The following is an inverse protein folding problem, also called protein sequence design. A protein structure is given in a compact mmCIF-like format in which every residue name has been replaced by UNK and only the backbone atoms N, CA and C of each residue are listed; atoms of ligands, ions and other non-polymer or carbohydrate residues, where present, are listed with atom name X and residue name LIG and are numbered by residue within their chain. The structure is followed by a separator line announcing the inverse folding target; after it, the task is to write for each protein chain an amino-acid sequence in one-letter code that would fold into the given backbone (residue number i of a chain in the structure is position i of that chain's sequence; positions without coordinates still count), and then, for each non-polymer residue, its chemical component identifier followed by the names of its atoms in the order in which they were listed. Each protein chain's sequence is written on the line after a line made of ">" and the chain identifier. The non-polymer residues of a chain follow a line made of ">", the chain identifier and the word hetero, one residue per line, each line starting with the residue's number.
data_IF_814577680558
#
_entry.id   IF_814577680558
#
_cell.length_a   1.000
_cell.length_b   1.000
_cell.length_c   1.000
_cell.angle_alpha   90.00
_cell.angle_beta   90.00
_cell.angle_gamma   90.00
#
_symmetry.space_group_name_H-M   'P 1'
#
loop_
_entity.id
_entity.type
_entity.pdbx_description
1 polymer ?
#
# COMPACT_ATOMS: atom_id res chain seq x y z
N UNK A 1 1.19 33.18 -0.85
CA UNK A 1 1.75 31.73 -1.63
C UNK A 1 1.48 30.99 -2.27
N UNK A 2 1.20 31.03 -3.48
CA UNK A 2 0.37 30.13 -4.25
C UNK A 2 0.56 28.37 -3.89
N UNK A 3 0.10 27.59 -3.49
CA UNK A 3 0.29 26.49 -2.97
C UNK A 3 0.52 25.65 -4.54
N UNK A 4 1.76 25.50 -4.86
CA UNK A 4 1.82 24.54 -5.88
C UNK A 4 1.09 23.29 -5.76
N UNK A 5 0.72 22.45 -7.34
CA UNK A 5 -0.54 21.68 -7.51
C UNK A 5 0.61 20.20 -7.01
N UNK A 6 1.57 19.80 -5.88
CA UNK A 6 2.39 18.98 -6.06
C UNK A 6 1.63 17.52 -5.10
N UNK A 7 1.34 17.05 -5.74
CA UNK A 7 0.44 15.47 -4.90
C UNK A 7 0.91 14.28 -5.69
N UNK A 8 1.21 12.80 -5.95
CA UNK A 8 0.56 12.35 -6.79
C UNK A 8 -0.49 12.06 -6.54
N UNK A 9 -1.16 11.19 -8.08
CA UNK A 9 -2.58 11.06 -8.03
C UNK A 9 -3.55 10.39 -6.90
N UNK A 10 -4.39 10.42 -6.79
CA UNK A 10 -4.76 9.33 -5.58
C UNK A 10 -5.75 8.08 -6.39
N UNK A 11 -5.43 6.94 -5.69
CA UNK A 11 -5.71 5.78 -6.31
C UNK A 11 -4.30 4.78 -6.49
N UNK A 12 -4.70 3.60 -7.42
CA UNK A 12 -3.52 3.08 -7.67
C UNK A 12 -2.89 3.72 -9.42
N UNK A 13 -2.00 3.67 -9.11
CA UNK A 13 -1.27 4.35 -10.79
C UNK A 13 0.35 3.70 -11.41
N UNK A 14 0.13 3.45 -12.46
CA UNK A 14 1.76 3.28 -13.16
C UNK A 14 2.21 5.25 -13.39
N UNK A 15 3.94 4.04 -12.82
CA UNK A 15 4.76 5.41 -12.85
C UNK A 15 5.06 5.05 -14.62
N UNK A 16 5.23 6.14 -15.31
CA UNK A 16 5.86 6.28 -16.61
C UNK A 16 6.15 6.61 -17.16
N UNK A 17 7.45 6.50 -17.49
CA UNK A 17 8.83 6.88 -18.03
C UNK A 17 8.50 7.45 -19.18
N UNK A 18 8.54 8.62 -19.25
CA UNK A 18 8.10 9.89 -20.53
C UNK A 18 9.51 10.37 -21.59
N UNK A 19 10.80 9.08 -21.47
CA UNK A 19 11.44 8.96 -22.30
C UNK A 19 11.04 7.88 -23.47
N UNK A 20 10.20 6.71 -23.00
CA UNK A 20 9.95 4.89 -23.75
C UNK A 20 9.14 4.88 -23.23
N UNK A 21 8.02 5.33 -22.67
CA UNK A 21 6.92 5.25 -21.96
C UNK A 21 6.89 3.69 -21.25
N UNK A 22 7.63 2.75 -20.88
CA UNK A 22 8.01 1.62 -20.18
C UNK A 22 7.71 2.40 -18.81
N UNK A 23 7.34 1.44 -17.93
CA UNK A 23 6.91 1.40 -16.23
C UNK A 23 7.54 1.15 -15.14
N UNK A 24 7.79 1.75 -14.09
CA UNK A 24 8.24 1.25 -13.67
C UNK A 24 7.64 -0.33 -12.36
N UNK A 25 8.11 -1.44 -12.58
CA UNK A 25 7.62 -2.51 -11.68
C UNK A 25 8.80 -3.54 -11.78
N UNK A 26 8.04 -4.72 -10.89
CA UNK A 26 9.18 -5.81 -10.26
C UNK A 26 9.76 -6.26 -11.05
N UNK A 27 10.92 -6.82 -11.11
CA UNK A 27 11.82 -7.35 -11.76
C UNK A 27 11.68 -8.81 -11.94
N UNK A 28 11.64 -9.54 -13.15
CA UNK A 28 11.23 -10.60 -12.94
C UNK A 28 9.69 -11.58 -12.59
N UNK A 29 9.83 -12.81 -11.37
CA UNK A 29 8.87 -12.94 -11.38
C UNK A 29 8.06 -12.81 -10.29
N UNK A 30 6.93 -11.57 -10.31
CA UNK A 30 6.79 -10.90 -9.85
C UNK A 30 5.51 -11.80 -8.74
N UNK A 31 4.98 -12.55 -8.47
CA UNK A 31 4.82 -13.52 -7.53
C UNK A 31 5.48 -14.15 -6.89
N UNK A 32 7.15 -14.33 -7.00
CA UNK A 32 7.85 -14.74 -6.02
C UNK A 32 8.79 -13.54 -5.42
N UNK A 33 7.90 -12.23 -6.11
CA UNK A 33 8.84 -11.00 -4.70
C UNK A 33 8.79 -10.56 -3.58
N UNK A 34 9.84 -10.37 -3.01
CA UNK A 34 9.55 -10.38 -1.55
C UNK A 34 11.19 -9.43 -1.02
N UNK A 35 11.11 -8.80 -0.22
CA UNK A 35 12.28 -7.82 0.48
C UNK A 35 13.47 -8.02 -0.36
N UNK A 36 14.06 -6.70 -0.95
CA UNK A 36 15.31 -6.45 -1.65
C UNK A 36 14.93 -7.21 -3.34
N UNK A 37 13.41 -7.19 -3.38
CA UNK A 37 13.04 -7.49 -4.80
C UNK A 37 13.73 -6.21 -5.84
N UNK A 38 14.38 -6.14 -6.70
CA UNK A 38 14.85 -5.12 -7.57
C UNK A 38 13.71 -4.42 -8.68
N UNK A 39 13.87 -3.25 -8.84
CA UNK A 39 13.01 -2.22 -9.30
C UNK A 39 13.37 -2.18 -10.42
N UNK A 40 12.74 -2.38 -11.55
CA UNK A 40 13.20 -1.95 -13.07
C UNK A 40 12.13 -1.17 -13.73
N UNK A 41 12.52 -0.49 -15.47
CA UNK A 41 11.53 -0.48 -16.04
C UNK A 41 10.95 -1.82 -16.48
N UNK A 42 10.05 -1.86 -16.83
CA UNK A 42 9.09 -3.07 -17.52
C UNK A 42 7.70 -2.13 -18.76
N UNK A 43 7.35 -3.76 -19.66
CA UNK A 43 6.38 -3.15 -20.32
C UNK A 43 4.99 -3.27 -19.78
N UNK A 44 4.22 -1.84 -19.85
CA UNK A 44 2.70 -1.97 -19.39
C UNK A 44 2.00 -3.09 -19.42
N UNK A 45 1.56 -3.84 -18.32
CA UNK A 45 0.76 -4.38 -18.63
C UNK A 45 -0.92 -3.64 -18.07
N UNK A 46 -1.88 -4.12 -18.88
CA UNK A 46 -3.38 -3.32 -18.93
C UNK A 46 -4.20 -4.40 -17.96
N UNK A 47 -3.69 -5.21 -17.97
CA UNK A 47 -4.70 -6.96 -17.59
C UNK A 47 -4.18 -6.96 -16.19
N UNK A 48 -5.31 -7.63 -15.31
CA UNK A 48 -5.08 -8.05 -14.34
C UNK A 48 -5.01 -9.62 -14.88
N UNK A 49 -4.26 -10.65 -13.96
CA UNK A 49 -3.09 -10.18 -12.41
C UNK A 49 -1.42 -8.90 -12.77
N UNK A 50 -1.28 -9.81 -14.18
CA UNK A 50 0.31 -9.15 -14.29
C UNK A 50 0.47 -7.61 -14.50
N UNK A 51 -0.45 -7.01 -14.10
CA UNK A 51 -0.87 -5.50 -13.77
C UNK A 51 -0.32 -5.25 -12.34
N UNK A 52 -0.77 -5.90 -11.58
CA UNK A 52 -0.87 -5.56 -9.84
C UNK A 52 0.26 -5.06 -9.27
N UNK A 53 1.62 -6.18 -10.05
CA UNK A 53 3.71 -5.79 -9.82
C UNK A 53 3.76 -4.34 -10.57
N UNK A 54 2.75 -3.84 -11.06
CA UNK A 54 3.25 -2.40 -11.47
C UNK A 54 2.48 -1.02 -11.23
N UNK A 55 1.67 -1.23 -10.15
CA UNK A 55 1.02 -0.38 -9.50
C UNK A 55 1.12 0.00 -8.03
N UNK A 56 1.10 1.17 -8.54
CA UNK A 56 1.67 1.87 -6.86
C UNK A 56 0.60 2.83 -6.56
N UNK A 57 0.48 3.42 -5.13
CA UNK A 57 -0.20 4.03 -4.43
C UNK A 57 0.96 4.63 -3.62
N UNK A 58 0.30 6.19 -3.47
CA UNK A 58 1.02 6.88 -2.70
C UNK A 58 0.44 7.14 -1.17
N UNK A 59 1.19 7.34 0.13
CA UNK A 59 0.39 7.36 1.01
C UNK A 59 1.21 8.09 1.54
N UNK A 60 1.49 9.15 2.61
CA UNK A 60 2.25 9.32 3.87
C UNK A 60 4.18 9.80 2.89
N UNK A 61 3.76 9.94 1.66
CA UNK A 61 5.44 9.92 1.47
C UNK A 61 5.77 8.39 1.13
N UNK A 62 4.95 7.08 1.16
CA UNK A 62 5.42 6.25 0.84
C UNK A 62 5.00 5.68 -0.44
N UNK A 63 5.56 4.97 -1.52
CA UNK A 63 5.19 4.23 -2.68
C UNK A 63 4.73 2.35 -2.41
N UNK A 64 3.73 2.26 -2.34
CA UNK A 64 3.52 0.80 -2.04
C UNK A 64 2.98 0.15 -3.39
N UNK A 65 3.50 -0.86 -3.29
CA UNK A 65 3.27 -1.89 -4.75
C UNK A 65 2.27 -2.61 -4.65
N UNK A 66 1.24 -2.76 -5.60
CA UNK A 66 -0.37 -3.05 -5.15
C UNK A 66 -0.04 -4.57 -4.68
N UNK A 67 0.66 -5.22 -5.81
CA UNK A 67 0.99 -7.29 -5.54
C UNK A 67 1.16 -7.35 -4.23
N UNK A 68 2.46 -6.90 -4.02
CA UNK A 68 3.04 -7.20 -2.45
C UNK A 68 3.06 -6.71 -1.70
N UNK A 69 2.13 -5.13 -1.51
CA UNK A 69 2.18 -4.63 -0.25
C UNK A 69 3.28 -3.99 0.36
N UNK A 70 4.67 -4.16 -0.36
CA UNK A 70 5.50 -3.56 -0.08
C UNK A 70 6.08 -1.94 -0.46
N UNK A 71 6.64 -1.26 0.41
CA UNK A 71 7.02 -0.30 -0.39
C UNK A 71 8.50 0.06 -1.30
N UNK A 72 8.29 0.55 -1.86
CA UNK A 72 9.26 1.36 -2.92
C UNK A 72 10.57 2.12 -1.45
N UNK A 73 11.89 1.55 -1.73
CA UNK A 73 12.84 1.80 -1.27
C UNK A 73 14.45 2.16 -1.33
N UNK A 74 15.33 2.86 -1.20
CA UNK A 74 16.02 3.05 -1.52
C UNK A 74 17.65 2.67 -1.33
N UNK A 75 18.38 1.96 -1.68
CA UNK A 75 19.45 0.96 -0.76
C UNK A 75 20.74 0.91 -1.77
N UNK A 76 21.46 0.84 -1.38
CA UNK A 76 22.81 0.61 -2.33
C UNK A 76 23.05 -0.28 -3.12
N UNK A 77 23.49 -0.11 -4.30
CA UNK A 77 23.58 -1.08 -5.61
C UNK A 77 24.56 -2.07 -5.25
N UNK A 78 24.36 -3.19 -4.82
CA UNK A 78 25.37 -4.32 -4.58
C UNK A 78 26.10 -4.94 -5.98
N UNK A 79 26.35 -3.88 -7.07
CA UNK A 79 27.64 -4.70 -7.62
C UNK A 79 28.68 -4.11 -7.35
N UNK A 80 29.55 -5.07 -7.57
CA UNK A 80 31.27 -4.07 -7.19
C UNK A 80 31.50 -2.93 -7.37
N UNK A 81 31.10 -2.17 -8.61
CA UNK A 81 31.70 -0.89 -8.93
C UNK A 81 30.40 -0.13 -8.04
N UNK A 82 29.42 -0.34 -7.73
CA UNK A 82 28.87 0.46 -6.77
C UNK A 82 28.86 0.88 -5.93
N UNK A 83 29.60 -0.46 -5.08
CA UNK A 83 30.36 -0.12 -3.67
C UNK A 83 31.38 0.87 -3.63
N UNK A 84 32.22 1.44 -4.91
CA UNK A 84 32.63 2.56 -5.17
C UNK A 84 32.28 3.92 -5.45
N UNK A 85 31.03 3.99 -6.28
CA UNK A 85 30.46 4.88 -6.94
C UNK A 85 29.41 5.72 -5.57
N UNK A 86 28.92 4.88 -4.59
CA UNK A 86 27.59 4.41 -3.90
C UNK A 86 26.48 5.13 -4.63
N UNK A 87 26.38 4.46 -5.91
CA UNK A 87 25.52 4.07 -6.65
C UNK A 87 24.18 3.79 -5.51
N UNK A 88 23.16 4.44 -5.59
CA UNK A 88 21.48 3.63 -5.00
C UNK A 88 20.56 3.97 -5.91
N UNK A 89 20.04 2.38 -5.85
CA UNK A 89 19.18 1.91 -6.50
C UNK A 89 17.51 1.69 -6.02
N UNK A 90 16.76 1.22 -6.64
CA UNK A 90 15.47 0.64 -6.06
C UNK A 90 14.83 -0.39 -5.65
N UNK A 91 14.68 -0.72 -4.76
CA UNK A 91 14.33 -1.93 -3.90
C UNK A 91 12.86 -1.89 -3.52
N UNK A 92 12.33 -3.18 -3.68
CA UNK A 92 10.99 -3.67 -2.60
C UNK A 92 11.73 -3.22 -1.07
N UNK A 93 10.84 -3.21 -0.12
CA UNK A 93 11.52 -3.43 1.54
C UNK A 93 9.93 -3.30 2.34
N UNK A 94 9.77 -3.44 3.48
CA UNK A 94 8.96 -3.44 4.49
C UNK A 94 8.95 -1.70 4.48
N UNK A 95 7.84 -1.45 5.03
CA UNK A 95 7.40 -0.13 5.07
C UNK A 95 7.94 0.64 6.87
N UNK A 96 9.17 1.01 6.78
CA UNK A 96 10.01 1.90 8.03
C UNK A 96 9.19 2.58 8.70
N UNK A 97 9.29 2.65 10.10
CA UNK A 97 8.80 4.17 11.48
C UNK A 97 9.57 5.12 10.27
N UNK A 98 8.49 6.23 10.79
CA UNK A 98 8.87 7.74 10.24
C UNK A 98 10.05 8.42 10.32
N UNK A 99 10.70 7.68 11.87
CA UNK A 99 11.91 8.42 11.59
C UNK A 99 12.87 7.76 10.88
N UNK A 100 12.87 6.53 10.36
CA UNK A 100 13.95 6.00 9.65
C UNK A 100 13.57 5.70 8.20
N UNK A 101 12.53 6.00 7.99
CA UNK A 101 12.15 5.87 6.56
C UNK A 101 12.18 6.92 5.72
N UNK A 102 13.54 7.74 5.75
CA UNK A 102 14.32 8.72 4.66
C UNK A 102 14.48 8.26 3.27
N UNK A 103 14.59 7.05 3.12
CA UNK A 103 14.83 6.19 2.12
C UNK A 103 13.79 5.42 1.81
N UNK A 104 12.62 5.90 1.99
CA UNK A 104 11.43 5.09 1.57
C UNK A 104 9.83 6.33 1.11
N UNK A 105 10.47 8.08 1.45
CA UNK A 105 9.99 8.92 1.60
C UNK A 105 9.78 9.85 0.19
N UNK A 106 9.02 10.05 -1.06
CA UNK A 106 9.47 10.31 -2.00
C UNK A 106 8.01 11.52 -1.73
N UNK A 107 8.20 12.48 -2.92
CA UNK A 107 7.35 13.87 -3.85
C UNK A 107 7.17 13.64 -5.16
N UNK A 108 6.02 14.06 -5.43
CA UNK A 108 6.50 14.80 -7.07
C UNK A 108 5.92 15.76 -7.41
N UNK A 109 6.75 16.02 -8.52
CA UNK A 109 6.61 17.47 -9.15
C UNK A 109 5.72 17.26 -10.32
N UNK A 110 4.97 17.50 -10.48
CA UNK A 110 3.91 17.15 -11.25
C UNK A 110 4.45 17.80 -13.06
N UNK A 111 4.95 19.31 -13.00
CA UNK A 111 5.89 19.75 -14.10
C UNK A 111 6.90 19.93 -13.40
N UNK A 112 7.74 19.51 -14.43
CA UNK A 112 8.27 18.49 -15.72
C UNK A 112 7.75 17.04 -14.79
N UNK A 113 7.33 16.71 -14.01
CA UNK A 113 7.20 15.21 -13.51
C UNK A 113 8.72 14.45 -12.63
N UNK A 114 9.28 15.57 -12.40
CA UNK A 114 10.16 14.56 -10.94
C UNK A 114 9.70 13.92 -9.70
N UNK A 115 10.05 12.45 -9.34
CA UNK A 115 9.82 11.96 -8.45
C UNK A 115 11.25 11.98 -7.51
N UNK A 116 10.91 12.68 -6.49
CA UNK A 116 11.94 12.93 -5.42
C UNK A 116 12.07 12.76 -4.06
N UNK A 117 13.27 12.65 -3.58
CA UNK A 117 13.02 11.57 -2.16
C UNK A 117 13.04 12.93 -1.14
N UNK A 118 12.27 12.88 -0.53
CA UNK A 118 11.72 13.89 0.60
C UNK A 118 12.74 14.87 1.34
N UNK A 119 13.58 13.57 1.90
CA UNK A 119 14.74 14.27 2.97
C UNK A 119 15.74 14.91 2.10
N UNK A 120 16.01 14.32 0.83
CA UNK A 120 16.59 15.49 -0.36
C UNK A 120 16.02 15.72 -1.84
N UNK A 121 15.25 16.64 -1.98
CA UNK A 121 14.80 16.61 -3.47
C UNK A 121 15.11 17.20 -4.46
N UNK A 122 17.07 17.42 -4.52
CA UNK A 122 17.64 17.33 -5.30
C UNK A 122 17.63 16.12 -5.89
N UNK A 123 17.87 14.91 -5.35
CA UNK A 123 17.79 13.40 -5.81
C UNK A 123 16.65 13.08 -6.14
N UNK A 124 16.39 12.61 -7.64
CA UNK A 124 15.21 12.38 -7.82
C UNK A 124 15.67 10.52 -8.30
N UNK A 125 14.50 9.83 -8.84
CA UNK A 125 14.18 8.58 -9.94
C UNK A 125 14.60 9.07 -11.10
N UNK A 126 16.01 8.18 -11.53
CA UNK A 126 16.56 8.25 -12.90
C UNK A 126 16.72 7.07 -13.43
N UNK A 127 16.29 6.52 -14.68
CA UNK A 127 17.22 5.78 -15.89
C UNK A 127 18.07 5.43 -15.92
N UNK A 128 19.25 4.75 -15.37
CA UNK A 128 20.56 4.38 -15.51
C UNK A 128 21.05 4.28 -16.99
N UNK A 129 22.00 5.62 -17.58
CA UNK A 129 22.47 5.62 -18.31
C UNK A 129 21.64 6.24 -19.73
N UNK A 130 19.72 6.35 -19.59
CA UNK A 130 19.32 6.31 -20.68
C UNK A 130 18.58 5.46 -21.30
N UNK A 131 18.97 3.98 -20.66
CA UNK A 131 18.91 2.79 -21.52
C UNK A 131 17.44 2.86 -21.75
N UNK A 132 17.02 2.35 -22.58
CA UNK A 132 15.91 1.98 -23.35
C UNK A 132 14.90 0.67 -23.02
N UNK A 133 15.96 -0.37 -22.92
CA UNK A 133 15.26 -1.21 -22.84
C UNK A 133 14.57 -1.93 -21.71
N UNK A 134 13.68 -2.55 -21.76
CA UNK A 134 12.76 -3.80 -20.72
C UNK A 134 13.75 -4.03 -19.64
N UNK A 135 14.21 -3.71 -18.38
CA UNK A 135 14.98 -4.83 -17.09
C UNK A 135 16.17 -3.45 -17.04
N UNK A 136 15.83 -2.12 -17.54
CA UNK A 136 16.72 -1.50 -17.27
C UNK A 136 16.83 -0.56 -16.08
N UNK A 137 17.97 -0.58 -15.26
CA UNK A 137 18.23 -0.13 -14.02
C UNK A 137 17.35 1.27 -13.80
N UNK A 138 16.28 1.50 -12.63
CA UNK A 138 16.07 2.45 -11.85
C UNK A 138 17.04 2.65 -10.96
N UNK A 139 17.35 4.11 -10.93
CA UNK A 139 18.25 4.49 -9.47
C UNK A 139 17.63 6.07 -8.88
N UNK A 140 18.34 6.16 -8.17
CA UNK A 140 18.52 7.58 -7.46
C UNK A 140 19.62 8.73 -7.74
N UNK A 141 19.31 9.88 -8.81
CA UNK A 141 20.50 10.59 -8.77
C UNK A 141 19.99 12.21 -8.71
N UNK A 142 21.19 12.91 -8.69
CA UNK A 142 21.46 14.37 -8.84
C UNK A 142 20.33 14.69 -9.86
N UNK A 143 19.22 15.38 -9.53
CA UNK A 143 18.20 16.27 -10.65
C UNK A 143 19.38 17.00 -11.50
N UNK A 144 19.07 16.92 -13.02
CA UNK A 144 20.08 17.34 -13.89
C UNK A 144 19.07 18.62 -14.41
N UNK A 145 19.87 19.58 -14.95
CA UNK A 145 18.54 20.85 -15.55
C UNK A 145 18.19 20.39 -16.31
N UNK A 146 16.90 21.30 -16.33
CA UNK A 146 15.75 21.06 -17.30
C UNK A 146 16.43 21.95 -18.90
N UNK A 147 17.38 22.87 -19.01
CA UNK A 147 17.56 23.40 -19.89
C UNK A 147 19.00 23.43 -20.04
N UNK A 148 19.28 22.95 -21.14
CA UNK A 148 20.20 22.51 -21.58
C UNK A 148 21.51 24.37 -21.99
N UNK A 149 22.67 24.35 -21.60
CA UNK A 149 23.55 25.36 -22.38
C UNK A 149 23.37 25.31 -24.22
N UNK A 150 23.24 26.25 -25.10
CA UNK A 150 22.77 26.40 -26.69
C UNK A 150 24.42 25.07 -26.77
N UNK A 151 23.50 24.33 -27.64
CA UNK A 151 24.52 23.12 -28.51
C UNK A 151 24.94 22.14 -27.98
N UNK A 152 24.16 21.92 -27.19
CA UNK A 152 24.06 20.14 -26.53
C UNK A 152 23.15 18.96 -26.52
N UNK A 153 22.70 17.94 -26.52
CA UNK A 153 21.66 17.13 -26.72
C UNK A 153 20.72 17.64 -25.67
N UNK A 154 19.36 17.41 -26.23
CA UNK A 154 18.03 17.46 -25.51
C UNK A 154 17.81 16.66 -24.36
N UNK A 155 16.80 17.22 -23.88
CA UNK A 155 15.95 16.77 -22.16
C UNK A 155 16.42 15.84 -21.50
N UNK A 156 16.34 16.05 -20.25
CA UNK A 156 16.24 15.44 -19.31
C UNK A 156 15.47 13.52 -18.83
N UNK A 157 14.44 13.41 -20.25
CA UNK A 157 13.87 12.44 -20.41
C UNK A 157 13.94 11.19 -19.22
N UNK A 158 14.90 10.58 -19.29
CA UNK A 158 15.21 9.58 -18.15
C UNK A 158 14.93 9.88 -16.68
N UNK A 159 14.96 11.21 -16.29
CA UNK A 159 14.12 11.25 -14.80
C UNK A 159 12.51 12.14 -14.76
N UNK A 160 12.11 11.72 -15.90
CA UNK A 160 11.03 12.89 -16.39
C UNK A 160 9.84 11.33 -15.93
N UNK A 161 8.81 11.59 -14.90
CA UNK A 161 7.66 10.56 -15.39
C UNK A 161 6.16 11.33 -14.96
N UNK A 162 5.37 10.42 -16.07
CA UNK A 162 4.11 10.68 -16.25
C UNK A 162 3.30 9.39 -14.77
N UNK A 163 1.83 10.35 -14.29
CA UNK A 163 1.19 9.41 -13.15
C UNK A 163 0.03 8.44 -13.95
N UNK A 164 -0.25 7.68 -14.41
CA UNK A 164 -1.82 7.40 -14.88
C UNK A 164 -2.11 6.60 -14.49
N UNK A 165 -3.15 7.35 -14.24
CA UNK A 165 -4.60 6.65 -12.95
C UNK A 165 -5.03 4.80 -13.24
N UNK A 166 -4.77 3.98 -13.01
CA UNK A 166 -4.98 1.85 -13.90
C UNK A 166 -6.57 2.26 -13.69
N UNK A 167 -7.07 2.50 -13.00
CA UNK A 167 -9.13 2.77 -13.72
C UNK A 167 -9.38 4.23 -13.59
N UNK A 168 -10.54 3.98 -14.41
CA UNK A 168 -11.17 5.31 -14.58
C UNK A 168 -12.01 5.76 -13.30
N UNK A 169 -11.07 7.20 -12.76
CA UNK A 169 -11.75 7.82 -11.13
C UNK A 169 -13.45 7.51 -12.25
N UNK A 170 -13.89 6.89 -10.49
CA UNK A 170 -15.30 6.74 -10.92
C UNK A 170 -15.46 8.01 -10.52
N UNK A 171 -16.87 8.50 -10.78
CA UNK A 171 -17.42 9.25 -10.56
C UNK A 171 -17.54 9.50 -9.24
N UNK A 172 -17.05 10.36 -8.15
CA UNK A 172 -17.74 10.55 -6.53
C UNK A 172 -18.82 11.23 -6.85
N UNK A 173 -19.57 10.53 -6.37
CA UNK A 173 -21.25 10.80 -6.00
C UNK A 173 -20.63 11.42 -4.94
N UNK A 174 -21.25 12.72 -4.94
CA UNK A 174 -21.05 14.13 -4.10
C UNK A 174 -22.02 14.06 -3.38
N UNK A 175 -22.69 12.88 -2.87
CA UNK A 175 -23.63 12.30 -1.73
C UNK A 175 -22.66 11.12 -1.09
N UNK A 176 -21.86 10.64 -1.37
CA UNK A 176 -21.06 9.71 -0.89
C UNK A 176 -19.68 10.10 -0.81
N UNK A 177 -19.19 11.11 0.37
CA UNK A 177 -18.01 11.61 0.61
C UNK A 177 -17.63 11.01 1.48
N UNK A 178 -18.23 9.56 2.29
CA UNK A 178 -17.53 8.52 3.07
C UNK A 178 -17.20 7.22 2.28
N UNK A 179 -17.18 7.12 0.63
CA UNK A 179 -16.87 6.19 0.05
C UNK A 179 -15.11 6.69 -0.75
N UNK A 180 -14.60 7.39 -0.16
CA UNK A 180 -12.92 7.63 -1.00
C UNK A 180 -12.40 6.51 -1.54
N UNK A 181 -12.33 6.36 -2.47
CA UNK A 181 -11.67 4.80 -3.09
C UNK A 181 -10.55 5.14 -2.77
N UNK A 182 -9.41 6.32 -2.09
CA UNK A 182 -8.64 6.35 -1.27
C UNK A 182 -8.49 5.23 -0.30
N UNK A 183 -9.55 5.25 0.47
CA UNK A 183 -9.88 4.46 1.78
C UNK A 183 -10.27 2.72 1.29
N UNK A 184 -11.06 2.47 0.46
CA UNK A 184 -10.97 0.88 -0.52
C UNK A 184 -9.96 0.35 -0.89
N UNK A 185 -9.14 1.53 -1.87
CA UNK A 185 -7.87 1.26 -2.22
C UNK A 185 -6.61 0.92 -1.17
N UNK A 186 -6.87 1.78 -0.04
CA UNK A 186 -6.02 1.14 1.33
C UNK A 186 -5.99 0.27 2.09
N UNK A 187 -7.21 0.06 1.96
CA UNK A 187 -7.98 -1.06 2.94
C UNK A 187 -7.53 -2.46 1.78
N UNK A 188 -7.62 -2.53 0.77
CA UNK A 188 -7.08 -3.26 -0.57
C UNK A 188 -5.94 -3.58 -0.40
N UNK A 189 -4.68 -2.60 -0.41
CA UNK A 189 -3.41 -2.77 0.21
C UNK A 189 -3.27 -3.35 1.49
N UNK A 190 -3.57 -2.99 2.23
CA UNK A 190 -3.86 -3.47 3.54
C UNK A 190 -4.10 -5.28 3.80
N UNK A 191 -4.76 -5.75 2.54
CA UNK A 191 -4.79 -6.93 2.62
C UNK A 191 -4.17 -7.50 1.72
N UNK A 192 -3.64 -7.14 0.68
CA UNK A 192 -2.62 -7.53 -0.26
C UNK A 192 -2.58 -8.85 -0.80
N UNK A 193 -1.49 -9.73 -1.95
CA UNK A 193 -1.37 -10.37 -2.25
C UNK A 193 -1.21 -11.73 -0.77
N UNK A 194 -2.11 -12.73 -0.49
CA UNK A 194 -1.76 -13.78 0.61
C UNK A 194 -0.61 -14.44 0.46
N UNK A 195 0.27 -14.53 0.29
CA UNK A 195 1.79 -15.13 0.34
C UNK A 195 2.55 -14.99 1.04
N UNK A 196 2.43 -13.38 1.42
CA UNK A 196 4.11 -12.50 1.97
C UNK A 196 3.93 -12.27 3.54
N UNK A 197 2.86 -12.86 4.04
CA UNK A 197 2.96 -12.26 5.63
C UNK A 197 3.46 -13.46 6.62
N UNK A 198 5.01 -13.18 6.83
CA UNK A 198 5.92 -13.67 7.39
C UNK A 198 6.73 -12.87 8.30
N UNK A 199 6.56 -13.20 9.68
CA UNK A 199 7.21 -12.69 10.66
C UNK A 199 7.07 -11.23 11.10
N UNK A 200 7.02 -10.07 10.72
CA UNK A 200 6.76 -8.41 11.19
C UNK A 200 4.99 -8.14 11.02
N UNK A 201 4.73 -8.07 12.06
CA UNK A 201 2.85 -7.78 12.49
C UNK A 201 2.61 -6.50 12.78
N UNK A 202 3.59 -5.34 13.29
CA UNK A 202 3.18 -4.68 14.06
C UNK A 202 3.36 -3.10 13.60
N UNK A 203 3.72 -3.34 12.10
CA UNK A 203 3.56 -1.54 11.81
C UNK A 203 2.36 -0.85 11.07
N UNK A 204 1.63 -2.04 10.09
CA UNK A 204 0.85 -1.70 9.03
C UNK A 204 -0.78 -0.67 9.91
N UNK A 205 -1.22 -1.08 11.25
CA UNK A 205 -2.12 -1.07 11.65
C UNK A 205 -2.52 0.14 12.64
N UNK A 206 -2.92 1.65 12.22
CA UNK A 206 -3.38 2.86 12.52
C UNK A 206 -4.64 2.60 13.35
N UNK A 207 -4.64 2.65 14.56
CA UNK A 207 -5.58 2.49 15.44
C UNK A 207 -6.95 3.02 15.00
N UNK A 208 -6.68 4.36 15.10
CA UNK A 208 -8.17 5.30 14.45
C UNK A 208 -8.15 5.00 12.89
N UNK A 209 -7.58 4.45 12.21
CA UNK A 209 -8.49 3.57 10.50
C UNK A 209 -9.24 2.53 11.27
N UNK A 210 -9.23 1.43 11.93
CA UNK A 210 -9.68 0.78 12.57
C UNK A 210 -11.19 0.93 13.24
N UNK A 211 -10.76 2.23 13.79
CA UNK A 211 -11.57 2.91 14.66
C UNK A 211 -13.10 3.27 14.34
N UNK A 212 -12.14 4.32 13.04
CA UNK A 212 -13.28 4.24 11.79
C UNK A 212 -14.19 3.57 11.36
N UNK A 213 -13.77 1.93 10.65
CA UNK A 213 -14.35 1.53 9.93
C UNK A 213 -14.88 1.12 11.33
N UNK A 214 -14.43 0.37 12.23
CA UNK A 214 -15.70 0.39 13.61
C UNK A 214 -17.13 1.56 13.95
N UNK A 215 -16.71 2.24 13.38
CA UNK A 215 -17.86 3.63 13.44
C UNK A 215 -19.08 3.19 12.47
N UNK A 216 -18.09 3.05 11.33
CA UNK A 216 -19.11 3.10 9.77
C UNK A 216 -19.87 1.62 10.08
N UNK A 217 -19.33 0.10 10.50
CA UNK A 217 -20.14 -0.62 10.42
C UNK A 217 -20.90 -0.78 11.35
N UNK A 218 -20.64 -0.17 13.02
CA UNK A 218 -20.92 -0.63 14.20
C UNK A 218 -22.65 0.84 14.43
N UNK A 219 -21.99 1.99 14.16
CA UNK A 219 -23.07 3.07 14.74
C UNK A 219 -24.03 3.96 13.57
N UNK A 220 -23.51 3.15 11.98
CA UNK A 220 -24.09 4.18 11.13
C UNK A 220 -25.47 3.50 11.24
N UNK A 221 -26.66 3.49 11.55
CA UNK A 221 -27.50 3.04 11.53
C UNK A 221 -28.20 2.99 9.92
N UNK A 222 -27.73 3.72 8.63
CA UNK A 222 -28.77 3.84 7.33
C UNK A 222 -27.55 2.95 6.97
N UNK A 223 -26.27 2.54 7.36
CA UNK A 223 -25.12 1.43 6.38
C UNK A 223 -25.33 0.30 7.21
N UNK A 224 -26.12 0.05 8.04
CA UNK A 224 -26.29 -1.32 8.60
C UNK A 224 -26.95 -2.13 7.99
N UNK A 225 -28.28 -1.72 6.74
CA UNK A 225 -28.90 -2.89 5.85
C UNK A 225 -28.47 -2.22 4.40
N UNK A 226 -27.48 -1.82 4.54
CA UNK A 226 -26.58 -1.29 2.44
C UNK A 226 -25.76 -2.92 2.52
N UNK A 227 -25.58 -3.08 1.49
CA UNK A 227 -24.70 -3.74 0.74
C UNK A 227 -23.55 -3.93 0.59
N UNK A 228 -23.24 -2.45 0.55
CA UNK A 228 -22.28 -1.31 0.26
C UNK A 228 -21.01 -1.53 0.68
N UNK A 229 -20.54 -1.60 1.91
CA UNK A 229 -19.40 -2.02 2.58
C UNK A 229 -18.66 -2.98 2.41
N UNK A 230 -16.94 -2.34 2.13
CA UNK A 230 -16.70 -4.01 1.12
C UNK A 230 -16.06 -4.72 2.42
N UNK A 231 -15.42 -5.82 2.70
CA UNK A 231 -15.79 -7.32 2.84
C UNK A 231 -14.06 -6.75 4.03
N UNK A 232 -13.39 -5.80 3.95
CA UNK A 232 -12.22 -5.28 4.22
C UNK A 232 -12.12 -4.73 5.19
N UNK A 233 -13.04 -3.64 4.89
CA UNK A 233 -13.79 -2.64 5.83
C UNK A 233 -14.53 -3.64 6.75
N UNK A 234 -15.41 -4.20 6.56
CA UNK A 234 -15.79 -5.42 7.91
C UNK A 234 -15.25 -6.01 8.05
N UNK A 235 -13.81 -6.71 8.31
CA UNK A 235 -12.81 -7.16 8.89
C UNK A 235 -12.31 -6.87 9.43
N UNK A 236 -11.86 -4.78 9.22
CA UNK A 236 -10.84 -4.10 9.77
C UNK A 236 -12.01 -3.61 11.25
N UNK A 237 -13.16 -3.59 11.19
CA UNK A 237 -14.60 -3.04 12.30
C UNK A 237 -14.68 -4.11 13.46
N UNK A 238 -14.50 -5.35 12.72
CA UNK A 238 -14.65 -6.58 13.19
C UNK A 238 -12.77 -6.80 14.27
N UNK A 239 -12.36 -6.50 13.41
CA UNK A 239 -10.86 -6.77 14.38
C UNK A 239 -10.85 -5.58 15.32
N UNK A 240 -10.81 -4.55 15.05
CA UNK A 240 -11.15 -4.03 16.40
C UNK A 240 -12.01 -4.12 17.55
N UNK A 241 -13.38 -4.60 17.48
CA UNK A 241 -13.76 -4.89 18.02
C UNK A 241 -13.69 -6.40 18.95
N UNK A 242 -13.23 -6.91 18.52
CA UNK A 242 -12.56 -8.07 19.20
C UNK A 242 -11.62 -8.10 20.26
N UNK A 243 -10.47 -7.17 20.02
CA UNK A 243 -9.72 -6.34 20.54
C UNK A 243 -10.13 -5.73 21.49
N UNK A 244 -11.02 -5.19 21.72
CA UNK A 244 -12.09 -4.20 22.34
C UNK A 244 -13.24 -5.27 23.47
N UNK A 245 -13.15 -6.32 22.75
CA UNK A 245 -13.98 -7.50 23.81
C UNK A 245 -13.13 -7.90 24.40
N UNK A 246 -11.71 -8.25 24.50
CA UNK A 246 -10.76 -8.70 24.72
C UNK A 246 -10.39 -8.25 26.19
N UNK A 247 -10.12 -6.69 25.80
CA UNK A 247 -9.62 -5.46 27.13
C UNK A 247 -10.84 -5.71 28.11
N UNK A 248 -12.44 -5.51 27.59
CA UNK A 248 -13.33 -5.68 28.53
C UNK A 248 -13.36 -7.20 29.65
N UNK A 249 -12.77 -7.79 28.79
CA UNK A 249 -12.47 -9.92 29.22
C UNK A 249 -11.36 -9.41 30.17
N UNK A 250 -10.32 -8.75 29.77
CA UNK A 250 -8.77 -8.95 31.04
C UNK A 250 -9.35 -7.77 32.09
N UNK A 251 -9.93 -6.42 31.98
CA UNK A 251 -10.67 -5.94 33.30
C UNK A 251 -11.78 -6.87 34.32
N UNK A 252 -12.19 -7.71 33.56
CA UNK A 252 -13.33 -8.49 34.46
C UNK A 252 -12.27 -9.99 34.91
N UNK A 253 -11.66 -10.59 34.56
CA UNK A 253 -11.37 -11.65 34.77
C UNK A 253 -9.88 -11.79 34.88
N UNK A 254 -8.76 -10.55 34.79
CA UNK A 254 -7.73 -10.75 35.02
C UNK A 254 -6.72 -10.40 34.03
N UNK A 255 -5.58 -10.85 34.22
CA UNK A 255 -4.73 -11.02 32.88
C UNK A 255 -4.56 -12.29 32.53
N UNK A 256 -4.25 -12.47 31.25
CA UNK A 256 -4.23 -14.06 30.74
C UNK A 256 -2.98 -13.71 29.86
N UNK A 257 -2.16 -15.10 29.49
CA UNK A 257 -0.98 -15.27 28.88
C UNK A 257 -1.14 -14.99 27.23
N UNK A 258 0.09 -14.24 26.46
CA UNK A 258 -0.08 -13.79 25.08
C UNK A 258 -0.53 -15.23 24.12
N UNK A 259 -1.20 -16.07 24.58
CA UNK A 259 -0.81 -17.28 23.66
C UNK A 259 -2.59 -17.33 23.84
N UNK A 260 -3.09 -17.54 25.13
CA UNK A 260 -4.07 -17.47 25.23
C UNK A 260 -5.17 -16.04 24.83
N UNK A 261 -4.32 -15.05 24.85
CA UNK A 261 -5.35 -13.63 24.71
C UNK A 261 -5.51 -13.83 22.61
N UNK A 262 -4.33 -13.91 22.21
CA UNK A 262 -4.16 -14.33 20.45
C UNK A 262 -5.71 -15.13 20.83
N UNK A 263 -5.76 -16.37 20.73
CA UNK A 263 -7.00 -17.34 20.83
C UNK A 263 -8.19 -16.79 20.56
N UNK A 264 -8.28 -16.19 22.09
CA UNK A 264 -10.02 -15.58 22.35
C UNK A 264 -10.03 -14.42 21.37
N UNK A 265 -8.64 -13.78 21.12
CA UNK A 265 -9.16 -12.78 19.99
C UNK A 265 -9.28 -13.23 18.74
N UNK A 266 -8.82 -14.44 18.28
CA UNK A 266 -9.39 -14.56 17.10
C UNK A 266 -10.85 -15.26 17.17
N UNK A 267 -11.07 -15.85 18.22
CA UNK A 267 -12.43 -16.47 18.47
C UNK A 267 -13.82 -15.28 18.49
N UNK A 268 -13.50 -14.08 19.31
CA UNK A 268 -13.90 -12.50 18.94
C UNK A 268 -14.24 -12.47 17.83
N UNK A 269 -12.91 -12.53 16.91
CA UNK A 269 -13.21 -11.92 15.48
C UNK A 269 -13.83 -13.03 14.95
N UNK A 270 -14.15 -14.07 15.08
CA UNK A 270 -14.86 -14.92 14.32
C UNK A 270 -15.97 -15.03 14.48
N UNK A 271 -16.46 -15.03 15.71
CA UNK A 271 -18.26 -14.61 16.40
C UNK A 271 -18.70 -13.65 15.83
N UNK A 272 -17.78 -12.55 16.21
CA UNK A 272 -18.31 -11.09 15.43
C UNK A 272 -18.52 -10.68 14.06
N UNK A 273 -17.43 -11.33 13.67
CA UNK A 273 -18.10 -11.40 11.80
C UNK A 273 -19.74 -12.14 11.87
N UNK A 274 -19.57 -12.94 12.51
CA UNK A 274 -20.68 -13.51 12.15
C UNK A 274 -22.36 -12.99 12.32
N UNK A 275 -22.27 -12.14 13.64
CA UNK A 275 -22.94 -11.01 14.22
C UNK A 275 -23.34 -10.16 13.01
N UNK A 276 -22.69 -9.81 12.57
CA UNK A 276 -21.97 -8.51 11.45
C UNK A 276 -22.90 -8.96 10.24
N UNK A 277 -22.36 -9.93 9.94
CA UNK A 277 -23.02 -10.57 8.96
C UNK A 277 -24.88 -11.31 8.56
N UNK A 278 -24.71 -11.94 9.98
CA UNK A 278 -26.36 -11.73 9.77
C UNK A 278 -27.27 -10.31 10.12
N UNK A 279 -26.91 -9.76 10.76
CA UNK A 279 -27.06 -8.47 10.86
C UNK A 279 -27.49 -7.45 9.57
N UNK A 280 -26.99 -8.21 8.30
CA UNK A 280 -27.01 -7.39 6.89
C UNK A 280 -27.73 -8.55 5.96
N UNK A 281 -28.36 -9.24 6.52
CA UNK A 281 -29.00 -10.69 5.98
C UNK A 281 -28.00 -11.43 4.56
N UNK A 282 -26.73 -11.54 5.48
CA UNK A 282 -25.94 -12.32 4.42
C UNK A 282 -26.18 -13.68 4.92
N UNK A 283 -27.51 -14.45 4.95
CA UNK A 283 -27.45 -15.62 5.28
C UNK A 283 -27.44 -16.94 4.04
N UNK A 284 -27.24 -16.63 2.96
CA UNK A 284 -27.51 -17.39 1.74
C UNK A 284 -26.01 -18.64 1.70
N UNK A 285 -26.32 -20.13 1.98
CA UNK A 285 -25.75 -21.12 1.79
C UNK A 285 -25.54 -21.41 0.51
N UNK A 286 -24.76 -20.78 -0.41
CA UNK A 286 -24.15 -21.27 -1.55
C UNK A 286 -22.67 -20.93 -1.61
N UNK A 287 -21.96 -21.81 -2.50
CA UNK A 287 -20.52 -22.15 -2.51
C UNK A 287 -19.42 -20.97 -2.42
N UNK A 288 -20.07 -20.06 -3.72
CA UNK A 288 -19.38 -18.71 -3.39
C UNK A 288 -19.47 -17.95 -1.84
N UNK A 289 -20.70 -17.87 -1.20
CA UNK A 289 -20.90 -17.15 0.05
C UNK A 289 -19.91 -17.88 1.30
N UNK A 290 -19.57 -19.37 1.05
CA UNK A 290 -18.81 -19.73 1.80
C UNK A 290 -17.43 -19.69 1.95
N UNK A 291 -16.88 -19.39 0.51
CA UNK A 291 -15.36 -18.97 0.14
C UNK A 291 -15.33 -17.62 0.79
N UNK A 292 -16.63 -16.51 0.47
CA UNK A 292 -16.40 -15.34 1.07
C UNK A 292 -16.84 -14.81 2.54
N UNK A 293 -17.10 -16.15 3.35
CA UNK A 293 -17.41 -15.75 4.35
C UNK A 293 -15.83 -16.37 4.97
N UNK A 294 -15.16 -17.46 4.57
CA UNK A 294 -13.94 -18.21 5.17
C UNK A 294 -13.13 -16.83 4.81
N UNK A 295 -12.98 -16.19 3.59
CA UNK A 295 -12.42 -15.18 3.23
C UNK A 295 -11.93 -14.18 4.24
N UNK A 296 -13.46 -13.74 4.49
CA UNK A 296 -13.64 -12.61 5.57
C UNK A 296 -13.19 -12.81 7.04
N UNK A 297 -13.41 -14.43 7.23
CA UNK A 297 -13.00 -14.77 8.50
C UNK A 297 -11.69 -14.82 8.87
N UNK A 298 -10.67 -14.70 7.72
CA UNK A 298 -9.65 -14.66 8.27
C UNK A 298 -8.98 -13.45 8.38
N UNK A 299 -9.57 -12.54 7.20
CA UNK A 299 -9.03 -11.30 7.46
C UNK A 299 -9.37 -10.49 9.31
N UNK A 300 -10.67 -11.16 9.50
CA UNK A 300 -11.13 -10.10 10.49
C UNK A 300 -9.94 -10.57 11.59
N UNK A 301 -9.73 -12.29 12.13
CA UNK A 301 -8.81 -12.49 12.63
C UNK A 301 -7.45 -11.52 12.53
N UNK A 302 -7.19 -11.46 11.24
CA UNK A 302 -5.96 -11.38 11.26
C UNK A 302 -5.59 -9.75 11.51
N UNK A 303 -6.85 -8.71 11.52
CA UNK A 303 -7.08 -7.42 11.84
C UNK A 303 -7.00 -7.63 13.15
N UNK A 304 -7.69 -8.36 13.88
CA UNK A 304 -7.61 -8.69 15.74
C UNK A 304 -6.10 -8.49 15.99
N UNK A 305 -5.22 -9.82 15.14
CA UNK A 305 -4.33 -10.32 15.80
C UNK A 305 -2.80 -8.89 15.70
N UNK A 306 -3.49 -8.11 14.54
CA UNK A 306 -2.40 -7.56 14.65
C UNK A 306 -2.82 -5.99 15.13
N UNK A 307 -3.66 -5.62 15.12
CA UNK A 307 -4.15 -4.98 16.06
C UNK A 307 -3.65 -4.93 17.64
N UNK A 308 -4.21 -5.82 18.20
CA UNK A 308 -3.50 -6.53 19.28
C UNK A 308 -1.96 -6.48 19.81
N UNK A 309 -1.40 -6.83 18.51
CA UNK A 309 -0.04 -6.93 18.61
C UNK A 309 0.62 -5.65 18.43
N UNK A 310 -0.03 -4.83 17.76
CA UNK A 310 0.31 -3.14 18.05
C UNK A 310 0.30 -2.44 19.20
N UNK A 311 -0.50 -3.24 20.07
CA UNK A 311 -1.09 -2.55 21.23
C UNK A 311 -0.19 -3.14 22.67
N UNK A 312 -0.10 -4.27 22.33
CA UNK A 312 -0.08 -5.07 23.69
C UNK A 312 1.37 -6.16 23.01
N UNK A 313 1.95 -6.00 21.64
CA UNK A 313 3.00 -6.70 21.73
C UNK A 313 4.59 -6.10 22.11
N UNK A 314 4.60 -6.64 23.01
CA UNK A 314 6.45 -6.00 23.46
C UNK A 314 7.72 -6.59 22.23
#
# INVERSE_FOLDING_TARGET
>A
MTVSNTSFPIGYFYIISQMNGLVLGIRGDQEAATIGSKIVMVEKKEESPERDGQLWIHQDGFLTNKLTGLVLDINAAQSFIAIFTGEKRLYLDSMKEKDAANDQRFGFEKEPGFIFQLSDPNMVVDIRHEETDPDARVMIYPRKPLTVPEGKPKPVKNQLWTLELSDPPRQVDSDDEDEDDSKRARMRAWFGNWKGWGERKKEMLHEERLHEAHEKVYKDEKKKKKSTLSNELIAGAVGYEAVHLWEKKRERDGEEDLSTSKKLIAEFAASELVKVLASRGEEDDDDKSSAKKKLMTRMAIMAATNYFESKHGS
#
